data_IF_457266316586
#
_entry.id   IF_457266316586
#
_cell.length_a   1.000
_cell.length_b   1.000
_cell.length_c   1.000
_cell.angle_alpha   90.00
_cell.angle_beta   90.00
_cell.angle_gamma   90.00
#
_symmetry.space_group_name_H-M   'P 1'
#
loop_
_entity.id
_entity.type
_entity.pdbx_description
1 polymer ?
#
# COMPACT_ATOMS: atom_id res chain seq x y z
N UNK A 1 20.87 -29.17 14.83
CA UNK A 1 20.32 -28.62 13.86
C UNK A 1 20.51 -26.90 13.65
N UNK A 2 21.35 -26.30 12.83
CA UNK A 2 21.21 -24.57 12.83
C UNK A 2 19.97 -24.18 12.76
N UNK A 3 19.63 -23.42 13.56
CA UNK A 3 18.26 -22.64 13.02
C UNK A 3 18.09 -21.88 11.37
N UNK A 4 17.16 -21.99 10.72
CA UNK A 4 16.91 -21.55 9.56
C UNK A 4 16.37 -20.01 10.00
N UNK A 5 17.07 -18.66 9.27
CA UNK A 5 15.90 -17.61 9.79
C UNK A 5 15.57 -16.89 8.02
N UNK A 6 14.23 -16.65 8.33
CA UNK A 6 13.70 -16.04 7.12
C UNK A 6 14.38 -14.26 7.32
N UNK A 7 14.74 -13.54 6.39
CA UNK A 7 14.91 -11.92 6.54
C UNK A 7 13.30 -11.39 5.93
N UNK A 8 13.26 -10.54 6.68
CA UNK A 8 11.43 -9.87 6.18
C UNK A 8 11.57 -8.64 6.45
N UNK A 9 12.59 -8.31 6.14
CA UNK A 9 13.35 -6.25 6.17
C UNK A 9 14.46 -6.52 6.48
N UNK A 10 15.21 -6.06 4.92
CA UNK A 10 16.36 -6.01 4.82
C UNK A 10 17.56 -4.47 5.00
N UNK A 11 15.89 -4.00 5.24
CA UNK A 11 17.05 -2.13 5.66
C UNK A 11 17.15 -2.66 7.29
N UNK A 12 16.07 -2.81 7.76
CA UNK A 12 15.95 -3.07 9.55
C UNK A 12 16.74 -3.89 10.07
N UNK A 13 16.76 -4.92 9.49
CA UNK A 13 17.54 -6.76 9.67
C UNK A 13 16.47 -7.26 10.51
N UNK A 14 14.80 -7.60 9.70
CA UNK A 14 13.84 -7.99 10.81
C UNK A 14 14.50 -9.55 10.19
N UNK A 15 14.76 -10.41 11.16
CA UNK A 15 14.39 -11.64 10.81
C UNK A 15 13.56 -12.41 11.97
N UNK A 16 13.32 -14.11 11.65
CA UNK A 16 12.53 -14.16 12.53
C UNK A 16 13.64 -15.87 12.17
N UNK A 17 12.92 -17.08 13.02
CA UNK A 17 13.20 -18.29 12.64
C UNK A 17 11.85 -18.66 11.95
N UNK A 18 12.71 -19.78 10.83
CA UNK A 18 11.83 -20.11 9.93
C UNK A 18 10.60 -21.18 10.38
N UNK A 19 10.86 -22.11 11.10
CA UNK A 19 10.39 -23.28 11.57
C UNK A 19 9.66 -22.62 12.56
N UNK A 20 9.74 -21.69 13.20
CA UNK A 20 8.59 -21.42 14.44
C UNK A 20 7.70 -20.58 13.52
N UNK A 21 7.68 -19.92 12.77
CA UNK A 21 6.73 -19.16 12.34
C UNK A 21 6.28 -19.41 10.76
N UNK A 22 6.38 -20.62 10.27
CA UNK A 22 6.33 -20.81 8.60
C UNK A 22 4.89 -20.80 8.20
N UNK A 23 3.62 -20.49 9.12
CA UNK A 23 2.18 -19.92 8.84
C UNK A 23 2.11 -18.89 8.28
N UNK A 24 3.00 -17.71 9.28
CA UNK A 24 2.66 -16.50 8.63
C UNK A 24 3.84 -15.82 7.89
N UNK A 25 4.79 -16.43 7.63
CA UNK A 25 5.76 -16.61 6.25
C UNK A 25 4.86 -17.36 5.18
N UNK A 26 3.99 -17.66 5.25
CA UNK A 26 3.05 -18.37 4.12
C UNK A 26 2.47 -17.62 4.02
N UNK A 27 1.73 -16.64 4.97
CA UNK A 27 0.84 -15.45 4.88
C UNK A 27 2.01 -14.27 4.17
N UNK A 28 3.01 -13.72 4.83
CA UNK A 28 3.97 -13.23 3.46
C UNK A 28 4.30 -13.09 2.13
N UNK A 29 4.01 -14.09 2.25
CA UNK A 29 4.79 -14.98 0.63
C UNK A 29 3.34 -14.95 0.04
N UNK A 30 1.80 -14.79 0.34
CA UNK A 30 0.76 -14.83 -0.35
C UNK A 30 0.48 -13.36 -0.64
N UNK A 31 0.80 -12.74 0.13
CA UNK A 31 0.52 -11.23 0.20
C UNK A 31 1.68 -10.51 -1.02
N UNK A 32 2.99 -11.03 -0.97
CA UNK A 32 3.65 -10.65 -1.71
C UNK A 32 3.92 -10.94 -3.23
N UNK A 33 3.12 -12.25 -3.76
CA UNK A 33 2.20 -12.03 -4.74
C UNK A 33 1.38 -11.81 -5.24
N UNK A 34 0.37 -11.36 -4.33
CA UNK A 34 -0.56 -10.64 -4.92
C UNK A 34 -0.07 -8.99 -4.94
N UNK A 35 0.54 -8.46 -4.30
CA UNK A 35 1.48 -6.81 -4.46
C UNK A 35 2.13 -6.72 -5.53
N UNK A 36 2.89 -8.27 -6.04
CA UNK A 36 3.88 -8.18 -7.37
C UNK A 36 2.55 -8.47 -8.74
N UNK A 37 1.67 -9.22 -8.34
CA UNK A 37 0.81 -8.86 -9.80
C UNK A 37 -0.10 -7.99 -9.70
N UNK A 38 -0.68 -7.15 -8.85
CA UNK A 38 -0.82 -6.03 -8.86
C UNK A 38 -0.23 -4.98 -9.46
N UNK A 39 1.26 -4.83 -9.36
CA UNK A 39 2.71 -3.68 -9.52
C UNK A 39 2.91 -4.30 -11.12
N UNK A 40 2.65 -5.44 -11.44
CA UNK A 40 2.84 -6.28 -12.67
C UNK A 40 1.88 -5.45 -14.01
N UNK A 41 0.32 -6.07 -13.17
CA UNK A 41 -0.91 -5.46 -14.00
C UNK A 41 -0.92 -3.91 -14.44
N UNK A 42 -0.32 -3.00 -13.20
CA UNK A 42 -0.46 -1.69 -12.98
C UNK A 42 0.96 -1.16 -14.49
N UNK A 43 1.81 -1.64 -14.20
CA UNK A 43 3.12 -1.58 -15.01
C UNK A 43 2.94 -1.98 -16.42
N UNK A 44 1.93 -2.78 -16.90
CA UNK A 44 1.55 -3.39 -18.10
C UNK A 44 0.75 -2.22 -19.16
N UNK A 45 0.05 -1.57 -18.35
CA UNK A 45 -0.66 -0.74 -18.32
C UNK A 45 -0.29 0.37 -18.61
N UNK A 46 0.71 1.04 -17.92
CA UNK A 46 1.71 1.94 -17.64
C UNK A 46 2.01 1.92 -19.56
N UNK A 47 2.70 1.10 -19.81
CA UNK A 47 3.70 0.51 -20.87
C UNK A 47 2.30 0.66 -22.14
N UNK A 48 1.56 0.62 -21.93
CA UNK A 48 0.30 0.69 -23.22
C UNK A 48 -0.35 1.95 -23.41
N UNK A 49 -0.31 2.59 -22.11
CA UNK A 49 -0.71 4.05 -22.58
C UNK A 49 0.56 4.59 -23.05
N UNK A 50 1.79 4.52 -22.53
CA UNK A 50 2.84 5.28 -23.00
C UNK A 50 2.89 5.22 -24.07
N UNK A 51 2.78 3.72 -24.89
CA UNK A 51 2.99 3.30 -26.69
C UNK A 51 1.72 4.09 -27.15
N UNK A 52 0.51 4.32 -26.17
CA UNK A 52 -0.46 4.90 -27.22
C UNK A 52 -0.76 6.55 -27.56
N UNK A 53 0.43 7.06 -26.33
CA UNK A 53 0.17 7.94 -25.81
C UNK A 53 1.17 9.19 -26.15
N UNK A 54 2.36 8.58 -25.73
CA UNK A 54 3.84 9.24 -25.65
C UNK A 54 3.56 9.74 -24.37
N UNK A 55 5.12 10.34 -24.12
CA UNK A 55 5.34 11.19 -22.62
C UNK A 55 4.52 12.47 -22.38
N UNK A 56 4.41 13.12 -23.47
CA UNK A 56 4.08 14.65 -23.01
C UNK A 56 2.56 14.48 -22.56
N UNK A 57 2.08 13.83 -22.30
CA UNK A 57 0.09 14.14 -21.95
C UNK A 57 0.09 13.86 -20.47
N UNK A 58 -0.50 14.21 -19.49
CA UNK A 58 -1.21 14.26 -18.63
C UNK A 58 -2.59 13.65 -19.24
N UNK A 59 -3.16 12.62 -18.77
CA UNK A 59 -4.63 11.91 -19.56
C UNK A 59 -5.14 11.59 -17.94
N UNK A 60 -6.39 12.99 -17.35
CA UNK A 60 -6.79 13.08 -16.29
C UNK A 60 -8.45 11.87 -17.46
N UNK A 61 -8.25 10.96 -16.68
CA UNK A 61 -9.42 9.91 -16.92
C UNK A 61 -10.21 10.12 -15.91
N UNK A 62 -10.82 11.25 -15.84
CA UNK A 62 -12.31 11.40 -15.53
C UNK A 62 -13.34 10.59 -16.08
N UNK A 63 -13.35 10.16 -17.19
CA UNK A 63 -14.36 9.66 -17.75
C UNK A 63 -14.90 7.99 -16.47
N UNK A 64 -15.71 7.67 -16.58
CA UNK A 64 -16.09 6.45 -15.95
C UNK A 64 -15.72 5.18 -17.06
N UNK A 65 -14.39 5.09 -17.53
CA UNK A 65 -14.02 4.05 -18.21
C UNK A 65 -13.65 3.01 -17.57
N UNK A 66 -13.92 1.53 -18.17
CA UNK A 66 -13.81 0.38 -17.49
C UNK A 66 -12.40 0.84 -16.57
N UNK A 67 -11.46 0.78 -17.33
CA UNK A 67 -9.95 0.86 -17.17
C UNK A 67 -9.45 1.47 -15.81
N UNK A 68 -10.25 2.78 -15.87
CA UNK A 68 -9.84 3.89 -14.66
C UNK A 68 -10.62 3.11 -13.65
N UNK A 69 -11.66 2.78 -13.58
CA UNK A 69 -12.83 1.90 -12.25
C UNK A 69 -11.55 0.47 -12.28
N UNK A 70 -10.86 -0.02 -13.12
CA UNK A 70 -10.22 -1.33 -12.93
C UNK A 70 -9.39 -0.84 -12.06
N UNK A 71 -8.33 0.08 -12.44
CA UNK A 71 -7.30 1.06 -11.76
C UNK A 71 -7.57 1.35 -10.59
N UNK A 72 -8.43 1.85 -10.16
CA UNK A 72 -9.24 2.51 -8.90
C UNK A 72 -8.89 1.33 -7.73
N UNK A 73 -10.20 0.10 -7.86
CA UNK A 73 -9.95 -1.08 -7.38
C UNK A 73 -8.41 -1.74 -7.40
N UNK A 74 -7.61 -2.23 -8.36
CA UNK A 74 -6.22 -1.92 -7.66
C UNK A 74 -5.59 -1.24 -7.04
N UNK A 75 -5.24 -0.10 -7.25
CA UNK A 75 -4.73 0.99 -5.99
C UNK A 75 -5.65 0.55 -4.81
N UNK A 76 -6.57 0.33 -4.76
CA UNK A 76 -7.80 0.03 -3.41
C UNK A 76 -6.89 -1.32 -2.85
N UNK A 77 -6.51 -2.30 -3.67
CA UNK A 77 -6.23 -3.73 -3.25
C UNK A 77 -4.98 -4.15 -3.04
N UNK A 78 -3.66 -3.01 -3.69
CA UNK A 78 -2.63 -2.82 -3.21
C UNK A 78 -2.22 -2.19 -1.69
N UNK A 79 -3.15 -1.03 -2.06
CA UNK A 79 -3.03 -0.54 -0.24
C UNK A 79 -3.50 -1.03 0.69
N UNK A 80 -4.52 -2.30 0.93
CA UNK A 80 -4.87 -2.65 1.71
C UNK A 80 -3.91 -4.00 1.59
N UNK A 81 -3.65 -4.75 1.04
CA UNK A 81 -2.69 -5.93 0.49
C UNK A 81 -1.00 -5.21 1.36
N UNK A 82 -0.79 -3.95 0.92
CA UNK A 82 0.43 -3.47 1.60
C UNK A 82 0.34 -3.11 3.26
N UNK A 83 -0.49 -2.71 3.39
CA UNK A 83 -0.76 -2.38 4.59
C UNK A 83 -0.41 -3.70 5.62
N UNK A 84 -1.55 -4.54 5.05
CA UNK A 84 -1.85 -5.90 5.61
C UNK A 84 0.28 -6.63 5.83
N UNK A 85 0.72 -6.75 4.86
CA UNK A 85 2.00 -7.20 4.71
C UNK A 85 2.97 -6.42 5.68
N UNK A 86 3.09 -4.91 5.75
CA UNK A 86 3.55 -4.32 6.55
C UNK A 86 3.07 -4.79 8.13
N UNK A 87 2.43 -4.56 8.34
CA UNK A 87 1.52 -5.07 10.06
C UNK A 87 2.07 -6.63 10.21
N UNK A 88 2.02 -7.47 8.91
CA UNK A 88 2.76 -8.93 9.60
C UNK A 88 3.92 -8.77 9.71
N UNK A 89 4.95 -7.97 8.97
CA UNK A 89 6.02 -8.01 9.20
C UNK A 89 6.13 -7.22 10.39
N UNK A 90 5.87 -6.54 10.96
CA UNK A 90 5.80 -5.83 12.13
C UNK A 90 5.42 -6.62 13.46
N UNK A 91 4.71 -7.43 13.46
CA UNK A 91 3.93 -8.14 14.15
C UNK A 91 4.91 -9.56 14.58
N UNK A 92 5.46 -10.27 13.80
CA UNK A 92 6.50 -11.42 13.80
C UNK A 92 7.65 -10.70 14.02
N UNK A 93 7.52 -9.45 14.22
CA UNK A 93 9.16 -8.72 14.75
C UNK A 93 8.77 -8.63 16.16
N UNK A 94 7.86 -8.08 16.61
CA UNK A 94 7.58 -8.12 17.92
C UNK A 94 7.13 -9.44 18.73
N UNK A 95 6.67 -10.36 18.22
CA UNK A 95 6.46 -11.25 19.13
C UNK A 95 7.75 -11.90 19.02
N UNK A 96 8.75 -11.73 18.22
CA UNK A 96 9.75 -12.67 18.55
C UNK A 96 10.91 -11.33 19.79
N UNK A 97 10.72 -10.31 18.93
CA UNK A 97 11.88 -9.57 20.54
C UNK A 97 11.23 -9.86 21.67
N UNK A 98 10.01 -9.74 21.92
CA UNK A 98 9.40 -10.09 23.06
C UNK A 98 9.25 -11.22 23.82
N UNK A 99 9.30 -12.50 22.75
CA UNK A 99 9.37 -13.93 23.25
C UNK A 99 7.73 -13.73 23.27
N UNK A 100 6.65 -13.48 22.62
CA UNK A 100 5.47 -13.58 23.11
C UNK A 100 4.72 -14.94 22.27
N UNK A 101 4.15 -15.44 22.91
CA UNK A 101 3.11 -16.58 22.29
C UNK A 101 1.69 -16.00 21.56
N UNK A 102 1.06 -16.83 20.98
CA UNK A 102 -0.79 -16.69 20.57
C UNK A 102 -1.57 -16.14 21.82
N UNK A 103 -1.07 -16.42 22.88
CA UNK A 103 -1.91 -16.46 23.98
C UNK A 103 -1.74 -15.09 24.56
N UNK A 104 -0.51 -14.25 24.37
CA UNK A 104 0.07 -12.95 25.13
C UNK A 104 -1.01 -11.85 24.11
N UNK A 105 -1.05 -12.18 22.99
CA UNK A 105 -1.58 -11.35 21.91
C UNK A 105 -3.22 -11.57 22.74
N UNK A 106 -3.97 -11.90 23.20
CA UNK A 106 -5.04 -11.88 24.32
C UNK A 106 -5.14 -10.34 25.17
N UNK A 107 -4.04 -10.11 25.36
CA UNK A 107 -3.82 -8.99 26.59
C UNK A 107 -3.80 -7.71 25.74
N UNK A 108 -5.17 -6.78 26.27
CA UNK A 108 -5.29 -5.59 25.86
C UNK A 108 -4.33 -4.63 25.84
N UNK A 109 -3.15 -4.62 26.63
CA UNK A 109 -1.78 -3.92 26.91
C UNK A 109 -1.19 -4.47 25.58
N UNK A 110 -0.88 -6.10 25.32
CA UNK A 110 -0.37 -5.98 24.17
C UNK A 110 -0.54 -5.53 22.81
N UNK A 111 -2.51 -5.85 22.98
CA UNK A 111 -2.95 -5.53 21.59
C UNK A 111 -2.73 -4.05 21.35
N UNK A 112 -2.64 -3.36 22.16
CA UNK A 112 -2.74 -1.62 22.12
C UNK A 112 -0.98 -1.28 21.76
N UNK A 113 0.07 -2.12 22.30
CA UNK A 113 1.43 -1.61 21.61
C UNK A 113 1.72 -2.34 20.56
N UNK A 114 1.15 -3.23 19.88
CA UNK A 114 0.66 -3.94 19.03
C UNK A 114 0.48 -2.84 17.99
N UNK A 115 -0.34 -2.48 18.26
CA UNK A 115 -1.07 -1.71 17.04
C UNK A 115 -0.66 -0.39 16.87
N UNK A 116 0.04 0.52 17.92
CA UNK A 116 0.09 1.72 17.58
C UNK A 116 2.09 1.35 16.82
N UNK A 117 2.51 0.36 17.29
CA UNK A 117 3.75 -0.04 17.11
C UNK A 117 4.00 0.06 15.49
N UNK A 118 2.65 -0.90 14.79
CA UNK A 118 2.39 -1.61 13.70
C UNK A 118 2.11 -0.36 12.88
N UNK A 119 1.06 0.48 12.99
CA UNK A 119 0.64 2.14 12.83
C UNK A 119 2.32 2.88 12.20
N UNK A 120 3.16 2.99 13.46
CA UNK A 120 4.64 3.91 13.51
C UNK A 120 5.43 3.26 12.09
N UNK A 121 5.44 1.44 12.51
CA UNK A 121 6.49 0.97 11.10
C UNK A 121 5.13 1.36 9.68
N UNK A 122 4.32 1.53 9.78
CA UNK A 122 3.80 1.38 8.12
C UNK A 122 4.26 3.37 8.03
N UNK A 123 3.70 3.76 8.54
CA UNK A 123 4.05 5.45 8.57
C UNK A 123 5.70 5.67 8.29
N UNK A 124 6.36 4.96 8.82
CA UNK A 124 7.62 5.17 8.60
C UNK A 124 8.17 4.66 7.10
N UNK A 125 7.61 3.55 6.34
CA UNK A 125 7.66 2.78 5.14
C UNK A 125 6.83 3.46 4.05
N UNK A 126 5.41 3.53 4.50
CA UNK A 126 4.38 3.82 3.36
C UNK A 126 3.35 4.93 4.28
N UNK A 127 3.67 5.74 4.43
CA UNK A 127 2.54 6.65 4.94
C UNK A 127 1.33 7.56 3.93
N UNK A 128 1.70 7.36 2.55
CA UNK A 128 1.05 7.93 1.62
C UNK A 128 -0.21 6.80 1.56
N UNK A 129 0.51 5.87 1.35
CA UNK A 129 -0.32 4.49 1.23
C UNK A 129 -1.01 4.15 2.44
N UNK A 130 -0.17 4.71 3.48
CA UNK A 130 -1.60 4.08 4.73
C UNK A 130 -2.74 4.94 4.71
N UNK A 131 -2.36 6.41 4.51
CA UNK A 131 -3.62 7.30 4.24
C UNK A 131 -4.63 7.15 3.42
N UNK A 132 -4.34 6.71 1.79
CA UNK A 132 -4.99 5.94 1.15
C UNK A 132 -5.84 4.60 1.39
N UNK A 133 -5.23 3.88 2.24
CA UNK A 133 -5.56 2.98 2.57
C UNK A 133 -7.18 3.13 3.54
N UNK A 134 -6.44 3.91 4.53
CA UNK A 134 -7.27 4.73 5.95
C UNK A 134 -8.89 5.75 5.30
N UNK A 135 -9.05 6.35 4.14
CA UNK A 135 -9.88 7.33 3.45
C UNK A 135 -10.33 6.49 2.11
N UNK A 136 -9.81 6.14 1.90
CA UNK A 136 -10.82 5.59 -0.01
C UNK A 136 -10.52 3.84 0.46
N UNK A 137 -8.82 3.50 0.28
CA UNK A 137 -9.46 1.71 -0.01
C UNK A 137 -10.01 0.68 0.74
N UNK A 138 -9.83 1.16 2.27
CA UNK A 138 -10.38 -0.20 2.89
C UNK A 138 -11.82 0.60 3.53
N UNK A 139 -11.82 1.96 3.92
CA UNK A 139 -12.86 2.56 4.38
C UNK A 139 -12.77 3.69 3.94
N UNK A 140 -14.10 3.76 2.76
CA UNK A 140 -14.23 5.12 2.38
C UNK A 140 -14.96 6.40 3.46
N UNK A 141 -14.26 7.50 3.45
CA UNK A 141 -14.01 8.49 4.45
C UNK A 141 -16.20 8.66 4.57
N UNK A 142 -16.98 8.56 3.26
CA UNK A 142 -18.24 8.98 3.27
C UNK A 142 -18.94 7.55 4.57
N UNK A 143 -18.26 6.51 4.09
CA UNK A 143 -18.73 5.48 5.28
C UNK A 143 -18.78 5.11 6.18
N UNK A 144 -17.50 5.39 6.86
CA UNK A 144 -16.78 5.63 8.19
C UNK A 144 -15.97 6.91 8.30
N UNK A 145 -17.08 7.86 8.47
CA UNK A 145 -15.91 9.39 8.65
C UNK A 145 -15.47 9.73 10.20
N UNK A 146 -14.28 10.35 9.84
CA UNK A 146 -13.63 10.63 11.42
C UNK A 146 -13.92 11.70 11.28
N UNK A 147 -12.90 12.53 12.94
CA UNK A 147 -13.48 13.97 13.36
C UNK A 147 -12.66 15.05 11.95
N UNK A 148 -11.74 14.19 11.53
CA UNK A 148 -10.45 15.02 10.53
C UNK A 148 -10.85 14.99 9.45
N UNK A 149 -11.92 14.66 8.82
CA UNK A 149 -12.60 14.34 7.80
C UNK A 149 -13.08 15.42 7.14
N UNK A 150 -12.85 16.29 6.17
CA UNK A 150 -13.52 17.37 5.52
C UNK A 150 -14.27 16.97 4.09
N UNK A 151 -15.52 18.26 4.18
CA UNK A 151 -16.66 17.52 3.16
C UNK A 151 -15.91 17.24 2.00
N UNK A 152 -15.13 17.63 1.20
CA UNK A 152 -14.08 17.59 0.47
C UNK A 152 -13.28 16.19 0.35
N UNK A 153 -13.14 15.58 1.82
CA UNK A 153 -12.52 14.65 1.69
C UNK A 153 -13.35 13.26 1.45
N UNK A 154 -14.51 13.60 1.93
CA UNK A 154 -15.67 12.67 2.20
C UNK A 154 -16.21 12.17 0.99
N UNK A 155 -16.27 13.55 0.10
CA UNK A 155 -16.89 13.64 -1.69
C UNK A 155 -16.18 12.98 -2.27
N UNK A 156 -14.40 13.24 -1.94
CA UNK A 156 -13.52 12.59 -2.88
C UNK A 156 -13.17 10.92 -2.84
N UNK A 157 -13.54 10.37 -1.18
CA UNK A 157 -13.65 9.00 -0.91
C UNK A 157 -14.50 8.16 -1.97
N UNK A 158 -15.26 8.74 -2.39
CA UNK A 158 -16.53 8.06 -3.37
C UNK A 158 -15.96 8.05 -5.02
N UNK A 159 -14.97 8.98 -5.52
CA UNK A 159 -14.49 8.89 -6.86
C UNK A 159 -13.65 8.21 -6.71
N UNK A 160 -13.59 7.40 -8.49
CA UNK A 160 -12.66 6.49 -8.97
C UNK A 160 -11.04 7.65 -9.23
N UNK A 161 -10.52 8.00 -8.23
CA UNK A 161 -9.66 9.16 -8.37
C UNK A 161 -8.29 8.42 -8.82
N UNK A 162 -7.96 7.72 -9.57
CA UNK A 162 -6.76 8.05 -10.37
C UNK A 162 -6.66 7.61 -11.75
N UNK A 163 -5.47 8.65 -11.71
CA UNK A 163 -5.25 9.05 -13.61
C UNK A 163 -4.01 9.12 -13.72
N UNK A 164 -3.71 8.78 -15.22
CA UNK A 164 -2.36 8.94 -15.88
C UNK A 164 -2.04 10.18 -15.78
N UNK A 165 -0.37 10.18 -14.90
CA UNK A 165 0.35 11.52 -15.17
C UNK A 165 1.80 10.82 -15.65
N UNK A 166 2.17 11.29 -17.03
CA UNK A 166 3.05 10.38 -17.45
C UNK A 166 4.11 10.40 -16.49
N UNK A 167 4.59 9.50 -17.05
CA UNK A 167 4.63 8.06 -17.13
C UNK A 167 3.79 6.92 -15.96
N UNK A 168 3.10 7.65 -15.06
CA UNK A 168 3.04 6.83 -14.10
C UNK A 168 0.88 6.83 -13.87
N UNK A 169 0.19 5.10 -13.69
CA UNK A 169 -0.99 6.27 -12.48
C UNK A 169 -0.50 6.22 -11.32
N UNK A 170 -1.57 7.63 -11.32
CA UNK A 170 -0.95 8.00 -9.78
C UNK A 170 -2.40 8.22 -9.22
N UNK A 171 -2.20 8.25 -7.93
CA UNK A 171 -3.42 8.12 -6.98
C UNK A 171 -3.12 9.72 -6.26
N UNK A 172 -4.45 10.68 -5.88
CA UNK A 172 -4.08 12.15 -5.30
C UNK A 172 -3.57 12.82 -6.14
N UNK A 173 -3.65 13.22 -7.52
CA UNK A 173 -3.44 13.87 -8.40
C UNK A 173 -4.69 15.01 -8.50
N UNK A 174 -6.10 14.64 -8.45
CA UNK A 174 -7.14 15.49 -8.82
C UNK A 174 -7.27 16.80 -7.14
N UNK A 175 -6.59 17.65 -7.21
CA UNK A 175 -7.07 18.79 -6.57
C UNK A 175 -8.25 19.24 -6.86
N UNK A 176 -9.15 18.82 -5.61
CA UNK A 176 -10.67 19.24 -5.32
C UNK A 176 -10.75 20.08 -4.15
N UNK A 177 -11.59 21.66 -4.44
CA UNK A 177 -11.68 22.79 -3.42
C UNK A 177 -13.59 22.28 -3.36
N UNK A 178 -14.22 22.30 -2.32
CA UNK A 178 -15.39 22.70 -2.45
C UNK A 178 -15.56 23.94 -1.19
N UNK A 179 -16.31 24.93 -1.53
CA UNK A 179 -16.71 26.05 -0.56
C UNK A 179 -17.50 25.39 0.59
N UNK A 180 -16.57 26.47 1.26
CA UNK A 180 -16.48 26.06 3.13
C UNK A 180 -16.67 24.32 3.28
N UNK A 181 -15.75 23.39 2.37
CA UNK A 181 -15.55 22.15 2.41
C UNK A 181 -14.49 21.62 2.93
N UNK A 182 -12.84 22.57 2.90
CA UNK A 182 -11.89 22.62 3.15
C UNK A 182 -11.45 21.81 1.97
N UNK A 183 -9.67 22.21 2.21
CA UNK A 183 -9.07 21.52 1.02
C UNK A 183 -8.90 19.84 0.99
N UNK A 184 -8.74 19.28 -0.02
CA UNK A 184 -8.29 17.43 -0.02
C UNK A 184 -7.34 17.67 0.28
N UNK A 185 -6.83 16.94 1.51
CA UNK A 185 -5.48 16.44 2.51
C UNK A 185 -5.28 14.48 1.94
N UNK A 186 -4.61 15.10 0.77
CA UNK A 186 -4.06 13.51 0.03
C UNK A 186 -3.25 13.45 -0.20
N UNK A 187 -2.45 12.43 -0.04
CA UNK A 187 -1.04 12.80 -0.62
C UNK A 187 -1.22 11.89 -2.22
N UNK A 188 -0.23 12.17 -3.14
CA UNK A 188 0.16 11.70 -4.48
C UNK A 188 1.24 10.57 -4.73
N UNK A 189 0.95 9.78 -5.16
CA UNK A 189 1.58 8.50 -5.15
C UNK A 189 0.63 7.64 -6.23
N UNK A 190 2.25 6.97 -7.10
CA UNK A 190 2.00 5.89 -8.04
C UNK A 190 2.34 4.34 -7.64
N UNK A 191 1.45 3.42 -7.83
CA UNK A 191 1.27 1.93 -7.17
C UNK A 191 3.15 1.42 -7.72
N UNK A 192 3.44 1.62 -8.82
CA UNK A 192 4.59 0.92 -9.55
C UNK A 192 5.96 1.74 -8.78
N UNK A 193 5.99 2.82 -8.53
CA UNK A 193 7.12 3.54 -8.13
C UNK A 193 7.07 3.08 -6.57
N UNK A 194 6.26 3.12 -5.99
CA UNK A 194 5.95 2.57 -4.78
C UNK A 194 6.98 1.18 -4.29
N UNK A 195 5.99 0.08 -5.57
CA UNK A 195 7.22 -1.16 -5.77
C UNK A 195 7.88 -1.25 -5.33
N UNK A 196 8.57 -0.24 -6.66
CA UNK A 196 9.84 -0.65 -7.20
C UNK A 196 11.01 -0.06 -5.86
N UNK A 197 10.06 1.32 -4.87
CA UNK A 197 10.70 1.04 -4.00
C UNK A 197 11.35 0.70 -2.84
N UNK A 198 9.83 -0.44 -3.08
CA UNK A 198 10.17 -0.87 -1.50
C UNK A 198 10.70 -2.69 -1.87
N UNK A 199 10.97 -2.64 -3.30
CA UNK A 199 11.87 -4.03 -3.50
C UNK A 199 13.06 -3.85 -2.81
N UNK A 200 14.30 -3.29 -2.76
CA UNK A 200 15.33 -3.48 -1.99
C UNK A 200 15.38 -4.28 -0.49
N UNK A 201 14.01 -3.00 -0.21
CA UNK A 201 13.98 -3.44 1.52
C UNK A 201 13.11 -5.01 1.58
N UNK A 202 12.28 -5.18 0.57
CA UNK A 202 11.44 -6.46 1.09
C UNK A 202 11.23 -7.91 0.32
N UNK A 203 12.02 -7.50 -0.93
CA UNK A 203 12.21 -8.65 -2.26
C UNK A 203 13.05 -8.00 -3.14
N UNK A 204 14.39 -8.76 -2.89
CA UNK A 204 15.41 -7.91 -2.88
C UNK A 204 15.82 -9.16 -4.45
N UNK A 205 15.78 -8.52 -5.69
CA UNK A 205 16.01 -9.56 -6.99
C UNK A 205 14.79 -9.62 -7.47
N UNK A 206 13.51 -9.02 -6.88
CA UNK A 206 12.67 -8.95 -8.07
C UNK A 206 12.97 -7.20 -8.86
N UNK A 207 11.85 -7.33 -10.30
CA UNK A 207 11.77 -6.14 -10.86
C UNK A 207 10.65 -6.17 -11.75
N UNK A 208 10.31 -4.95 -11.98
CA UNK A 208 9.10 -4.73 -13.18
C UNK A 208 9.49 -4.53 -14.21
N UNK A 209 9.13 -4.54 -15.26
CA UNK A 209 9.44 -4.09 -16.94
C UNK A 209 9.73 -2.83 -16.83
N UNK A 210 10.99 -2.59 -17.56
CA UNK A 210 10.98 -0.98 -17.86
C UNK A 210 10.24 -0.50 -18.37
N UNK A 211 9.76 0.84 -18.10
CA UNK A 211 9.32 1.80 -19.12
C UNK A 211 10.70 2.66 -19.70
N UNK A 212 10.24 2.25 -21.04
CA UNK A 212 11.36 2.36 -22.50
C UNK A 212 10.98 4.32 -22.86
N UNK A 213 11.61 5.12 -22.55
CA UNK A 213 11.54 6.61 -22.82
C UNK A 213 12.31 6.63 -24.41
#
# INVERSE_FOLDING_TARGET
MSEEYSTLDYIDDIRVPSLKHGNSLNVLGSLEIGLTHLAMFTRQREIETLEEYGTDKIIGHFQNTGLTLMLACVFDWFSVSLVSYLRHVRLLNLVEVNDWDIRDLQSREIQNELRDACIAYIESVAPEVYQWRNKIGAHRAATDPRNSDNLTMLTYSTMPAVSYYSPYYRAGELRLTIGGGGELDIERWSLTEKYEALIPRYWPGQELPKLDW
#
